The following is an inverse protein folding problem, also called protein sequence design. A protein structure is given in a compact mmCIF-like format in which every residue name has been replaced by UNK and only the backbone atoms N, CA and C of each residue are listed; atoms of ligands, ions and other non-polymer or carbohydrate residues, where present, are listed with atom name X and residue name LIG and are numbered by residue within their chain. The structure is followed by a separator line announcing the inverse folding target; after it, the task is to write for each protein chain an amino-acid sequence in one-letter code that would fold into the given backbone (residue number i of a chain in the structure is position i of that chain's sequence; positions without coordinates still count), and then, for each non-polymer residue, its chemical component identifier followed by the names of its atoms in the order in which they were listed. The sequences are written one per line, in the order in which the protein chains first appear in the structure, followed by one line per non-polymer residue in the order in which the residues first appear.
data_IF_481397156644
#
_entry.id   IF_481397156644
#
_cell.length_a   1.000
_cell.length_b   1.000
_cell.length_c   1.000
_cell.angle_alpha   90.00
_cell.angle_beta   90.00
_cell.angle_gamma   90.00
#
_symmetry.space_group_name_H-M   'P 1'
#
loop_
_entity.id
_entity.type
_entity.pdbx_description
1 polymer ?
#
# COMPACT_ATOMS: atom_id res chain seq x y z
N UNK A 1 26.77 7.95 -6.00
CA UNK A 1 26.42 8.09 -6.97
C UNK A 1 25.67 9.34 -8.16
N UNK A 2 26.70 9.57 -9.04
CA UNK A 2 26.28 10.28 -10.38
C UNK A 2 26.48 9.83 -11.52
N UNK A 3 25.33 9.84 -12.66
CA UNK A 3 24.84 9.98 -14.03
C UNK A 3 25.27 10.88 -14.53
N UNK A 4 25.84 11.66 -15.51
CA UNK A 4 25.57 11.71 -16.25
C UNK A 4 25.29 12.14 -17.68
N UNK A 5 24.12 12.76 -18.61
CA UNK A 5 23.74 12.48 -19.69
C UNK A 5 25.13 12.88 -20.52
N UNK A 6 25.61 12.37 -21.89
CA UNK A 6 25.80 12.46 -22.80
C UNK A 6 25.69 13.61 -23.38
N UNK A 7 26.79 14.44 -24.19
CA UNK A 7 26.59 15.94 -24.65
C UNK A 7 25.42 15.44 -25.86
N UNK A 8 24.16 16.28 -25.64
CA UNK A 8 23.51 16.53 -27.16
C UNK A 8 22.72 15.59 -27.09
N UNK A 9 22.48 14.91 -25.26
CA UNK A 9 21.16 14.07 -25.03
C UNK A 9 19.93 14.80 -25.26
N UNK A 10 18.99 14.47 -26.62
CA UNK A 10 17.67 14.82 -26.69
C UNK A 10 16.31 14.18 -26.05
N UNK A 11 15.48 14.55 -25.47
CA UNK A 11 14.46 14.61 -25.43
C UNK A 11 12.86 15.17 -25.88
N UNK A 12 12.40 14.38 -26.85
CA UNK A 12 11.20 14.89 -27.41
C UNK A 12 9.83 15.29 -26.68
N UNK A 13 9.44 16.57 -26.94
CA UNK A 13 7.99 16.78 -25.93
C UNK A 13 7.50 15.41 -25.95
N UNK A 14 7.05 14.87 -24.36
CA UNK A 14 6.30 14.43 -24.06
C UNK A 14 6.89 12.71 -24.44
N UNK A 15 8.31 12.63 -24.36
CA UNK A 15 9.00 11.35 -24.64
C UNK A 15 9.49 10.92 -23.28
N UNK A 16 9.19 9.71 -23.66
CA UNK A 16 10.29 8.98 -22.02
C UNK A 16 11.44 8.40 -22.61
N UNK A 17 12.23 8.81 -21.68
CA UNK A 17 13.85 7.63 -21.98
C UNK A 17 14.12 7.07 -20.74
N UNK A 18 14.57 6.05 -21.02
CA UNK A 18 14.51 4.62 -19.67
C UNK A 18 16.44 5.10 -19.52
N UNK A 19 16.78 5.07 -18.39
CA UNK A 19 18.50 4.66 -18.20
C UNK A 19 18.57 3.55 -16.93
N UNK A 20 18.69 2.44 -17.58
CA UNK A 20 19.14 0.95 -16.85
C UNK A 20 19.72 1.64 -16.38
N UNK A 21 20.24 0.31 -14.64
CA UNK A 21 21.39 -0.11 -14.13
C UNK A 21 22.96 0.20 -14.82
N UNK A 22 23.15 -0.84 -15.84
CA UNK A 22 24.17 -0.78 -16.50
C UNK A 22 24.45 0.50 -16.96
N UNK A 23 23.71 1.56 -17.37
CA UNK A 23 23.99 2.44 -18.32
C UNK A 23 24.17 3.59 -17.11
N UNK A 24 23.64 3.50 -16.16
CA UNK A 24 23.54 4.19 -14.91
C UNK A 24 25.25 3.82 -14.01
N UNK A 25 25.40 2.91 -13.95
CA UNK A 25 26.86 2.28 -13.87
C UNK A 25 26.81 1.90 -12.33
N UNK A 26 25.41 2.16 -11.47
CA UNK A 26 25.09 1.90 -10.13
C UNK A 26 23.45 1.44 -9.83
N UNK A 27 23.40 0.84 -8.62
CA UNK A 27 21.84 0.33 -8.59
C UNK A 27 21.07 1.88 -7.45
N UNK A 28 20.06 1.55 -7.77
CA UNK A 28 19.00 2.25 -6.31
C UNK A 28 18.85 0.81 -5.23
N UNK A 29 18.73 1.72 -4.13
CA UNK A 29 19.18 0.72 -3.18
C UNK A 29 17.10 0.70 -2.80
N UNK A 30 17.01 -0.39 -2.80
CA UNK A 30 15.46 -1.29 -2.82
C UNK A 30 14.54 -0.80 -1.81
N UNK A 31 15.75 -0.66 -0.22
CA UNK A 31 15.10 0.13 1.12
C UNK A 31 14.93 1.46 1.14
N UNK A 32 15.19 2.09 -0.20
CA UNK A 32 14.73 3.73 -0.23
C UNK A 32 15.73 4.28 -0.41
N UNK A 33 15.55 5.48 -1.17
CA UNK A 33 17.02 6.42 -1.15
C UNK A 33 16.16 7.92 -1.72
N UNK A 34 17.25 9.24 -2.23
CA UNK A 34 16.98 9.92 -2.80
C UNK A 34 17.33 10.15 -4.53
N UNK A 35 16.42 10.82 -5.15
CA UNK A 35 17.13 10.40 -6.92
C UNK A 35 17.01 12.29 -7.06
N UNK A 36 18.36 12.99 -7.54
CA UNK A 36 17.71 14.34 -8.21
C UNK A 36 18.30 14.49 -9.39
N UNK A 37 17.16 14.90 -10.22
CA UNK A 37 17.91 15.77 -11.51
C UNK A 37 18.51 16.77 -11.76
N UNK A 38 19.50 17.53 -12.01
CA UNK A 38 20.39 18.44 -11.75
C UNK A 38 20.43 18.97 -13.49
N UNK A 39 20.63 20.45 -13.20
CA UNK A 39 21.11 21.62 -14.13
C UNK A 39 22.22 20.76 -14.58
N UNK A 40 23.00 21.46 -15.94
CA UNK A 40 24.09 20.61 -16.18
C UNK A 40 25.53 20.86 -15.39
N UNK A 41 25.63 22.04 -15.00
CA UNK A 41 26.28 22.84 -14.32
C UNK A 41 26.12 22.31 -12.68
N UNK A 42 24.97 21.49 -12.70
CA UNK A 42 24.69 21.42 -11.15
C UNK A 42 24.24 22.33 -10.25
N UNK A 43 23.97 23.43 -10.62
CA UNK A 43 23.72 24.38 -9.79
C UNK A 43 22.23 24.63 -8.86
N UNK A 44 21.69 23.72 -10.12
CA UNK A 44 20.02 23.91 -9.41
C UNK A 44 19.90 22.42 -9.62
N UNK A 45 18.60 21.93 -8.78
CA UNK A 45 17.72 20.59 -8.81
C UNK A 45 16.87 21.51 -9.66
N UNK A 46 16.36 20.62 -10.92
CA UNK A 46 15.07 20.37 -11.73
C UNK A 46 13.79 19.76 -11.20
N UNK A 47 14.49 18.25 -10.56
CA UNK A 47 13.37 17.56 -9.99
C UNK A 47 14.10 16.51 -8.92
N UNK A 48 12.73 16.13 -8.09
CA UNK A 48 13.67 15.17 -6.86
C UNK A 48 12.54 14.17 -6.64
N UNK A 49 12.96 12.99 -6.12
CA UNK A 49 12.01 12.05 -5.70
C UNK A 49 12.97 11.62 -4.26
N UNK A 50 11.93 11.19 -3.44
CA UNK A 50 11.89 10.62 -2.38
C UNK A 50 11.39 8.80 -2.19
N UNK A 51 11.99 8.12 -2.12
CA UNK A 51 11.30 6.49 -2.55
C UNK A 51 11.78 6.18 -0.95
N UNK A 52 11.08 4.82 -0.31
CA UNK A 52 10.84 4.15 0.91
C UNK A 52 11.35 3.13 -0.21
N UNK A 53 11.41 1.83 0.75
CA UNK A 53 11.19 0.29 0.58
C UNK A 53 10.64 -0.07 -1.00
N UNK A 54 11.00 -0.83 -1.69
CA UNK A 54 10.14 -0.96 -3.00
C UNK A 54 9.89 -2.71 -2.89
N UNK A 55 8.75 -2.92 -3.19
CA UNK A 55 8.45 -4.14 -3.94
C UNK A 55 8.69 -4.79 -4.81
N UNK A 56 9.19 -6.06 -4.73
CA UNK A 56 9.74 -6.63 -5.75
C UNK A 56 8.55 -6.50 -7.05
N UNK A 57 8.80 -6.31 -8.28
CA UNK A 57 8.03 -6.16 -9.25
C UNK A 57 6.95 -4.70 -9.37
N UNK A 58 6.92 -4.40 -8.66
CA UNK A 58 6.14 -2.82 -8.33
C UNK A 58 7.07 -1.54 -8.53
N UNK A 59 6.31 -0.60 -9.99
CA UNK A 59 6.97 0.50 -10.09
C UNK A 59 6.58 1.68 -9.26
N UNK A 60 7.15 2.44 -8.94
CA UNK A 60 6.49 3.87 -8.01
C UNK A 60 6.86 4.98 -9.14
N UNK A 61 5.84 5.67 -9.68
CA UNK A 61 5.82 6.65 -10.82
C UNK A 61 4.58 7.99 -10.00
N UNK A 62 4.78 9.13 -11.59
CA UNK A 62 3.43 9.69 -11.50
C UNK A 62 2.93 9.36 -11.89
N UNK A 63 1.62 9.92 -11.27
CA UNK A 63 0.22 9.27 -11.99
C UNK A 63 -0.76 9.82 -11.73
N UNK A 64 -1.14 11.12 -13.20
CA UNK A 64 -0.95 10.94 -14.35
C UNK A 64 0.77 11.86 -14.26
N UNK A 65 1.03 10.82 -15.55
CA UNK A 65 2.46 11.50 -16.02
C UNK A 65 2.83 12.95 -15.54
N UNK A 66 3.74 13.40 -15.30
CA UNK A 66 4.30 14.91 -14.79
C UNK A 66 3.62 15.28 -13.17
N UNK A 67 2.50 14.57 -12.44
CA UNK A 67 1.98 14.78 -11.36
C UNK A 67 3.29 14.77 -10.28
N UNK A 68 2.95 16.04 -9.41
CA UNK A 68 3.72 16.08 -8.31
C UNK A 68 3.65 14.89 -7.46
N UNK A 69 2.60 13.81 -7.39
CA UNK A 69 2.79 12.82 -6.70
C UNK A 69 3.02 11.35 -7.64
N UNK A 70 3.76 10.90 -6.91
CA UNK A 70 4.04 9.52 -6.67
C UNK A 70 3.67 8.83 -6.04
N UNK A 71 3.17 7.79 -6.53
CA UNK A 71 2.61 6.09 -6.64
C UNK A 71 2.69 5.03 -6.63
N UNK A 72 2.69 3.76 -6.21
CA UNK A 72 3.04 2.29 -6.63
C UNK A 72 1.93 2.25 -8.24
N UNK A 73 2.44 1.86 -8.93
CA UNK A 73 1.64 1.46 -10.43
C UNK A 73 1.10 0.04 -10.51
N UNK A 74 0.35 0.12 -11.64
CA UNK A 74 -0.31 -1.60 -11.66
C UNK A 74 0.76 -2.48 -12.16
N UNK A 75 1.22 -1.85 -13.12
CA UNK A 75 2.43 -2.76 -13.68
C UNK A 75 3.17 -1.64 -14.31
N UNK A 76 4.54 -2.56 -14.59
CA UNK A 76 5.84 -1.53 -14.97
C UNK A 76 5.81 -1.42 -16.73
N UNK A 77 5.72 0.10 -16.76
CA UNK A 77 5.82 0.74 -17.99
C UNK A 77 6.94 1.46 -18.59
N UNK A 78 7.92 0.61 -19.16
CA UNK A 78 9.56 1.51 -19.13
C UNK A 78 9.43 1.87 -20.73
N UNK A 79 9.73 3.18 -20.91
CA UNK A 79 9.20 4.20 -22.30
C UNK A 79 8.18 4.56 -22.62
N UNK A 80 7.26 4.03 -22.00
CA UNK A 80 5.71 4.57 -21.89
C UNK A 80 5.19 5.09 -21.19
N UNK A 81 4.10 6.04 -21.34
CA UNK A 81 3.36 6.80 -20.09
C UNK A 81 2.82 6.03 -18.71
N UNK A 82 3.28 6.23 -17.75
CA UNK A 82 3.29 5.21 -16.58
C UNK A 82 1.60 4.84 -16.76
N UNK A 83 1.21 3.69 -16.29
CA UNK A 83 -0.03 2.56 -15.78
C UNK A 83 -0.72 3.60 -14.79
N UNK A 84 -2.11 3.00 -14.50
CA UNK A 84 -2.54 3.79 -13.50
C UNK A 84 -1.95 3.35 -12.14
N UNK A 85 -2.24 3.78 -10.88
CA UNK A 85 -1.67 3.65 -9.76
C UNK A 85 -2.52 2.62 -9.09
N UNK A 86 -1.65 1.28 -8.65
CA UNK A 86 -2.48 -0.12 -8.39
C UNK A 86 -3.26 0.17 -6.78
N UNK A 87 -4.56 -0.05 -7.19
CA UNK A 87 -5.11 -0.57 -5.83
C UNK A 87 -5.23 -1.54 -5.32
N UNK A 88 -4.53 -1.88 -3.97
CA UNK A 88 -4.89 -3.25 -3.03
C UNK A 88 -6.23 -3.34 -2.85
N UNK A 89 -6.64 -4.78 -3.33
CA UNK A 89 -7.97 -5.44 -4.00
C UNK A 89 -8.74 -5.54 -2.21
N UNK A 90 -7.90 -5.80 -1.22
CA UNK A 90 -8.54 -5.87 0.13
C UNK A 90 -7.86 -4.42 1.14
N UNK A 91 -8.75 -3.51 1.55
CA UNK A 91 -7.74 -2.17 2.57
C UNK A 91 -8.46 -2.67 3.67
N UNK A 92 -8.05 -1.93 4.77
CA UNK A 92 -8.58 -1.55 6.43
C UNK A 92 -9.35 -0.53 6.05
N UNK A 93 -10.94 -0.72 6.07
CA UNK A 93 -11.55 0.35 6.20
C UNK A 93 -12.38 0.93 7.17
N UNK A 94 -12.51 0.04 8.00
CA UNK A 94 -12.67 0.96 9.21
C UNK A 94 -12.01 0.37 10.57
N UNK A 95 -11.80 1.19 11.60
CA UNK A 95 -10.81 0.33 12.79
C UNK A 95 -11.92 1.44 14.52
N UNK A 96 -12.66 0.38 14.97
CA UNK A 96 -13.05 0.75 16.44
C UNK A 96 -11.84 0.45 17.06
N UNK A 97 -11.29 1.70 17.37
CA UNK A 97 -10.09 1.49 18.80
C UNK A 97 -10.45 2.37 19.65
N UNK A 98 -11.41 3.26 19.84
CA UNK A 98 -11.38 3.74 21.36
C UNK A 98 -13.46 3.67 21.69
N UNK A 99 -13.75 2.09 21.96
CA UNK A 99 -15.02 2.07 21.56
C UNK A 99 -15.76 2.79 23.23
N UNK A 100 -16.88 3.43 22.44
CA UNK A 100 -17.94 4.69 23.80
C UNK A 100 -18.02 3.23 24.97
N UNK A 101 -18.10 2.07 24.84
CA UNK A 101 -18.00 0.87 26.06
C UNK A 101 -16.94 1.25 27.08
N UNK A 102 -15.77 1.77 26.94
CA UNK A 102 -14.87 2.22 27.43
C UNK A 102 -14.09 0.67 27.82
N UNK A 103 -14.72 -0.62 26.83
CA UNK A 103 -14.42 -2.37 26.69
C UNK A 103 -13.68 -2.80 25.67
N UNK A 104 -12.17 -3.07 25.54
CA UNK A 104 -11.50 -3.33 24.44
C UNK A 104 -12.01 -4.18 23.65
N UNK A 105 -12.68 -5.41 24.56
CA UNK A 105 -13.59 -6.28 23.82
C UNK A 105 -14.20 -5.90 22.65
N UNK A 106 -14.53 -4.80 22.69
CA UNK A 106 -15.08 -3.90 21.23
C UNK A 106 -14.65 -3.31 20.47
N UNK A 107 -13.27 -3.75 20.40
CA UNK A 107 -12.34 -3.57 19.46
C UNK A 107 -12.40 -4.11 17.95
N UNK A 108 -12.30 -3.89 17.07
CA UNK A 108 -12.83 -4.44 15.82
C UNK A 108 -11.78 -3.50 14.35
N UNK A 109 -11.27 -4.28 13.71
CA UNK A 109 -10.97 -3.89 12.29
C UNK A 109 -11.56 -4.74 11.38
N UNK A 110 -12.34 -3.42 10.47
CA UNK A 110 -12.82 -4.07 9.06
C UNK A 110 -12.52 -4.25 7.80
N UNK A 111 -12.10 -5.10 7.18
CA UNK A 111 -11.56 -5.43 6.10
C UNK A 111 -12.76 -4.99 4.83
N UNK A 112 -12.28 -4.40 3.61
CA UNK A 112 -13.51 -4.09 2.42
C UNK A 112 -12.64 -4.83 1.19
N UNK A 113 -13.35 -5.77 0.49
CA UNK A 113 -12.99 -6.00 -0.65
C UNK A 113 -13.30 -5.09 -1.96
N UNK A 114 -12.75 -4.16 -2.47
CA UNK A 114 -13.00 -3.44 -3.32
C UNK A 114 -13.08 -4.11 -4.78
N UNK A 115 -12.51 -4.83 -4.97
CA UNK A 115 -12.13 -5.38 -6.28
C UNK A 115 -13.29 -6.12 -7.20
N UNK A 116 -12.98 -6.36 -8.11
CA UNK A 116 -14.79 -7.15 -9.13
C UNK A 116 -14.90 -8.40 -8.77
N UNK A 117 -13.91 -8.97 -8.09
CA UNK A 117 -13.87 -10.34 -8.15
C UNK A 117 -13.44 -10.94 -6.12
N UNK A 118 -13.95 -12.21 -6.18
CA UNK A 118 -13.96 -12.59 -4.77
C UNK A 118 -12.18 -12.93 -4.56
N UNK A 119 -11.79 -12.63 -3.50
CA UNK A 119 -10.67 -12.65 -2.62
C UNK A 119 -10.21 -13.85 -1.72
N UNK A 120 -9.20 -14.79 -1.89
CA UNK A 120 -9.01 -15.45 -0.55
C UNK A 120 -8.24 -14.95 0.20
N UNK A 121 -8.38 -14.91 1.13
CA UNK A 121 -7.85 -14.08 2.68
C UNK A 121 -7.25 -15.32 3.31
N UNK A 122 -7.44 -17.01 3.24
CA UNK A 122 -7.12 -17.85 4.33
C UNK A 122 -5.45 -17.39 4.52
N UNK A 123 -4.86 -17.34 5.27
CA UNK A 123 -3.84 -17.64 5.99
C UNK A 123 -2.97 -16.22 6.28
N UNK A 124 -3.77 -15.12 5.57
CA UNK A 124 -3.40 -13.21 6.09
C UNK A 124 -3.33 -12.91 7.48
N UNK A 125 -2.80 -12.74 7.62
CA UNK A 125 -2.22 -11.95 8.98
C UNK A 125 -1.77 -10.97 9.22
N UNK A 126 -2.38 -9.95 10.28
CA UNK A 126 -2.25 -8.77 11.02
C UNK A 126 -0.99 -9.06 11.49
N UNK A 127 0.50 -8.03 11.52
CA UNK A 127 1.81 -8.72 12.20
C UNK A 127 2.05 -7.26 12.99
N UNK A 128 1.11 -6.16 12.85
CA UNK A 128 1.52 -4.96 13.80
C UNK A 128 0.10 -4.44 14.38
N UNK A 129 -0.07 -4.13 15.40
CA UNK A 129 -0.96 -3.50 16.19
C UNK A 129 -1.67 -4.10 17.28
N UNK A 130 -2.60 -5.50 16.10
CA UNK A 130 -2.86 -6.59 16.63
C UNK A 130 -2.71 -7.85 16.01
N UNK A 131 -2.69 -9.14 16.70
CA UNK A 131 -2.22 -10.55 15.96
C UNK A 131 -3.12 -11.34 16.28
N UNK A 132 -3.46 -11.43 14.32
CA UNK A 132 -4.55 -12.32 14.11
C UNK A 132 -4.13 -13.02 12.77
N UNK A 133 -4.42 -14.27 12.96
CA UNK A 133 -4.20 -15.14 11.54
C UNK A 133 -5.50 -14.94 11.24
N UNK A 134 -5.63 -14.52 9.74
CA UNK A 134 -7.45 -15.40 8.94
C UNK A 134 -7.29 -16.81 8.78
N UNK A 135 -8.38 -17.29 9.41
CA UNK A 135 -8.62 -18.97 8.62
C UNK A 135 -8.67 -19.21 7.26
N UNK A 136 -7.79 -20.32 6.74
CA UNK A 136 -7.85 -20.94 5.65
C UNK A 136 -9.46 -21.53 5.13
N UNK A 137 -9.90 -21.06 4.26
CA UNK A 137 -10.73 -20.76 3.32
C UNK A 137 -11.46 -19.64 3.37
N UNK A 138 -11.21 -19.04 3.86
CA UNK A 138 -11.95 -17.16 4.39
C UNK A 138 -11.82 -16.59 2.75
N UNK A 139 -12.97 -16.47 2.28
CA UNK A 139 -13.46 -16.09 0.95
C UNK A 139 -14.03 -14.87 0.91
N UNK A 140 -13.35 -13.57 0.65
CA UNK A 140 -14.33 -12.16 0.42
C UNK A 140 -15.00 -11.80 -0.65
N UNK A 141 -16.26 -11.93 -0.85
CA UNK A 141 -17.14 -11.76 -2.20
C UNK A 141 -16.34 -10.08 -2.70
N UNK A 142 -16.73 -9.69 -3.81
CA UNK A 142 -17.03 -8.65 -4.42
C UNK A 142 -17.68 -7.31 -3.71
N UNK A 143 -17.12 -6.25 -3.15
CA UNK A 143 -18.29 -5.40 -2.26
C UNK A 143 -18.19 -6.13 -0.89
N UNK A 144 -17.41 -7.21 -0.45
CA UNK A 144 -17.97 -7.79 0.84
C UNK A 144 -17.27 -7.17 1.98
N UNK A 145 -17.49 -7.46 2.99
CA UNK A 145 -16.98 -6.77 3.97
C UNK A 145 -16.79 -8.06 5.41
N UNK A 146 -15.34 -7.61 5.72
CA UNK A 146 -15.39 -8.66 7.14
C UNK A 146 -14.64 -7.90 8.02
N UNK A 147 -15.25 -8.69 9.07
CA UNK A 147 -15.00 -7.78 10.57
C UNK A 147 -14.12 -8.97 11.35
N UNK A 148 -13.03 -8.43 11.84
CA UNK A 148 -12.13 -8.97 12.49
C UNK A 148 -11.94 -8.45 14.11
N UNK A 149 -12.67 -8.94 15.15
CA UNK A 149 -12.87 -8.24 16.04
C UNK A 149 -12.22 -8.88 17.66
N UNK A 150 -11.73 -8.06 18.55
CA UNK A 150 -11.06 -8.54 19.47
C UNK A 150 -11.94 -9.66 20.38
N UNK A 151 -13.28 -9.70 20.48
CA UNK A 151 -13.97 -10.13 21.05
C UNK A 151 -15.42 -10.70 19.93
N UNK A 152 -15.26 -11.63 18.91
CA UNK A 152 -16.52 -11.73 17.81
C UNK A 152 -17.93 -11.83 18.87
N UNK A 153 -18.31 -12.68 19.60
CA UNK A 153 -19.64 -12.93 20.14
C UNK A 153 -19.74 -11.74 20.97
N UNK A 154 -19.02 -11.31 21.32
CA UNK A 154 -19.25 -9.88 21.99
C UNK A 154 -19.86 -8.55 21.51
N UNK A 155 -19.39 -8.86 20.39
CA UNK A 155 -19.55 -7.64 19.18
C UNK A 155 -20.58 -8.12 18.37
N UNK A 156 -21.11 -9.51 18.26
CA UNK A 156 -22.06 -9.63 17.16
C UNK A 156 -23.44 -9.56 18.48
N UNK A 157 -23.24 -9.76 19.50
CA UNK A 157 -24.80 -9.73 20.80
C UNK A 157 -24.97 -8.29 20.27
N UNK A 158 -24.24 -7.25 20.49
CA UNK A 158 -24.64 -5.82 20.23
C UNK A 158 -24.45 -5.42 18.81
N UNK A 159 -24.48 -5.95 17.60
CA UNK A 159 -24.75 -5.50 16.47
C UNK A 159 -25.41 -7.25 15.31
N UNK A 160 -26.68 -7.11 15.35
CA UNK A 160 -27.06 -8.04 14.35
C UNK A 160 -27.09 -8.27 13.26
N UNK A 161 -26.19 -7.56 12.66
CA UNK A 161 -25.89 -7.63 11.12
C UNK A 161 -24.65 -8.46 10.79
N UNK A 162 -23.96 -8.49 11.89
CA UNK A 162 -22.62 -9.70 12.08
C UNK A 162 -23.34 -11.14 12.41
N UNK A 163 -22.51 -11.56 11.06
CA UNK A 163 -22.83 -13.21 11.35
C UNK A 163 -21.69 -13.97 11.74
N UNK A 164 -21.40 -14.99 12.00
CA UNK A 164 -19.86 -15.88 11.58
C UNK A 164 -19.25 -16.15 10.52
N UNK A 165 -20.04 -15.36 9.77
CA UNK A 165 -19.53 -15.92 8.02
C UNK A 165 -19.35 -14.25 7.34
N UNK A 166 -19.35 -13.19 8.17
CA UNK A 166 -18.75 -11.56 8.38
C UNK A 166 -18.05 -11.31 9.62
N UNK A 167 -17.95 -12.01 9.96
CA UNK A 167 -17.09 -11.19 11.24
C UNK A 167 -16.46 -12.42 11.72
N UNK A 168 -15.14 -12.44 12.11
CA UNK A 168 -13.99 -13.63 12.29
C UNK A 168 -13.53 -12.57 14.01
N UNK A 169 -12.78 -13.72 14.57
CA UNK A 169 -11.95 -13.20 16.09
C UNK A 169 -11.55 -14.24 16.84
N UNK A 170 -10.53 -14.55 17.88
CA UNK A 170 -10.76 -13.01 18.59
C UNK A 170 -9.35 -12.83 18.29
N UNK A 171 -9.08 -11.25 17.83
CA UNK A 171 -7.65 -11.05 17.94
C UNK A 171 -6.59 -10.85 19.37
N UNK A 172 -5.68 -10.71 19.55
CA UNK A 172 -4.42 -10.88 20.60
C UNK A 172 -4.19 -9.38 20.47
N UNK A 173 -3.43 -8.79 21.59
CA UNK A 173 -3.18 -7.23 21.65
C UNK A 173 -4.83 -6.54 22.09
N UNK A 174 -4.09 -5.31 21.92
CA UNK A 174 -5.51 -3.98 21.41
C UNK A 174 -4.96 -3.17 20.81
N UNK A 175 -5.97 -2.30 20.11
CA UNK A 175 -5.77 -1.14 19.32
C UNK A 175 -5.36 -0.08 20.32
N UNK A 176 -4.04 0.64 20.06
CA UNK A 176 -3.47 1.82 20.67
C UNK A 176 -4.80 3.33 20.47
N UNK A 177 -5.03 4.39 21.42
CA UNK A 177 -5.98 5.38 21.45
C UNK A 177 -4.88 6.39 21.22
N UNK A 178 -3.61 6.30 21.18
CA UNK A 178 -2.24 7.43 20.49
C UNK A 178 -1.84 7.17 19.35
N UNK A 179 -2.73 6.02 18.74
CA UNK A 179 -1.79 5.68 17.63
C UNK A 179 -0.77 4.99 17.57
N UNK A 180 -0.89 3.95 16.32
CA UNK A 180 -0.24 2.88 15.64
C UNK A 180 0.16 2.80 14.39
N UNK A 181 0.74 1.86 14.13
CA UNK A 181 0.83 1.29 12.64
C UNK A 181 -0.01 -0.44 12.73
N UNK A 182 -0.69 -0.75 12.03
CA UNK A 182 -1.67 -1.70 11.28
C UNK A 182 -1.10 -2.35 10.30
N UNK A 183 -0.66 -3.76 10.15
CA UNK A 183 -0.03 -4.38 9.24
C UNK A 183 -0.52 -5.72 9.19
#
# INVERSE_FOLDING_TARGET
NRFRFPQGTFLPAQAHRVIDQVQLGFRLDASGERVFLLSPDADRVIDAVRFGAQENGVSFGRQPDGSPTFRRLAFVTPGSANATWRQEEIVINELMYNPISHNDDDEYVELHNRSGRTVDLGGWRFTAGIDYQIPEGTLLGSGGYLVVAKNAERLRSGHPELTPANSLGNFKGSLSNSGERIA
#
